data_IF_467100343168
#
_entry.id   IF_467100343168
#
_cell.length_a   1.000
_cell.length_b   1.000
_cell.length_c   1.000
_cell.angle_alpha   90.00
_cell.angle_beta   90.00
_cell.angle_gamma   90.00
#
_symmetry.space_group_name_H-M   'P 1'
#
loop_
_entity.id
_entity.type
_entity.pdbx_description
1 polymer ?
#
# COMPACT_ATOMS: atom_id res chain seq x y z
N UNK A 1 -10.26 -37.40 -6.67
CA UNK A 1 -10.34 -35.84 -6.89
C UNK A 1 -10.32 -35.91 -8.07
N UNK A 2 -11.32 -34.47 -8.36
CA UNK A 2 -11.27 -34.63 -10.27
C UNK A 2 -10.33 -33.36 -10.47
N UNK A 3 -9.95 -33.44 -11.17
CA UNK A 3 -8.85 -32.27 -11.97
C UNK A 3 -9.47 -30.77 -12.03
N UNK A 4 -10.64 -30.17 -12.06
CA UNK A 4 -11.90 -29.42 -12.13
C UNK A 4 -11.63 -28.46 -11.10
N UNK A 5 -10.91 -29.10 -10.12
CA UNK A 5 -11.34 -27.83 -8.52
C UNK A 5 -9.94 -27.00 -8.44
N UNK A 6 -8.89 -27.91 -8.83
CA UNK A 6 -7.75 -26.24 -9.06
C UNK A 6 -7.78 -25.39 -9.60
N UNK A 7 -8.49 -24.83 -10.63
CA UNK A 7 -8.59 -23.78 -11.10
C UNK A 7 -9.32 -22.86 -10.91
N UNK A 8 -9.68 -22.21 -10.04
CA UNK A 8 -10.34 -21.31 -9.40
C UNK A 8 -9.57 -19.98 -10.23
N UNK A 9 -9.89 -19.44 -11.07
CA UNK A 9 -10.05 -17.69 -11.84
C UNK A 9 -9.83 -16.91 -10.60
N UNK A 10 -8.71 -15.97 -10.33
CA UNK A 10 -8.43 -15.00 -9.19
C UNK A 10 -9.95 -13.95 -9.49
N UNK A 11 -10.40 -13.98 -8.56
CA UNK A 11 -11.60 -13.17 -8.45
C UNK A 11 -10.65 -11.68 -8.26
N UNK A 12 -11.38 -10.80 -9.21
CA UNK A 12 -10.86 -9.29 -8.84
C UNK A 12 -10.47 -8.93 -7.46
N UNK A 13 -9.43 -8.25 -7.34
CA UNK A 13 -9.22 -7.88 -6.31
C UNK A 13 -8.16 -8.34 -5.10
N UNK A 14 -7.16 -9.41 -5.85
CA UNK A 14 -6.35 -9.84 -5.50
C UNK A 14 -5.02 -8.98 -4.49
N UNK A 15 -5.90 -9.06 -2.77
CA UNK A 15 -5.32 -8.55 -2.25
C UNK A 15 -3.59 -8.54 -2.04
N UNK A 16 -2.64 -7.45 -1.15
CA UNK A 16 -1.52 -7.82 -0.51
C UNK A 16 -1.56 -9.09 0.11
N UNK A 17 -2.17 -9.73 0.88
CA UNK A 17 -2.23 -10.82 1.68
C UNK A 17 -2.53 -12.48 0.43
N UNK A 18 -3.36 -12.31 -0.49
CA UNK A 18 -3.00 -12.56 -1.68
C UNK A 18 -2.00 -13.09 -2.28
N UNK A 19 -1.41 -11.69 -2.85
CA UNK A 19 -0.01 -11.90 -3.53
C UNK A 19 1.30 -12.74 -2.77
N UNK A 20 1.18 -12.56 -1.27
CA UNK A 20 2.29 -12.72 -0.60
C UNK A 20 2.15 -14.58 -0.30
N UNK A 21 0.83 -15.09 -0.19
CA UNK A 21 -0.10 -16.40 -0.51
C UNK A 21 1.05 -17.11 -1.50
N UNK A 22 0.63 -16.78 -2.88
CA UNK A 22 0.95 -17.16 -3.85
C UNK A 22 2.23 -16.99 -4.08
N UNK A 23 3.21 -15.97 -3.50
CA UNK A 23 5.00 -16.00 -3.47
C UNK A 23 5.00 -17.26 -2.36
N UNK A 24 4.60 -17.34 -1.46
CA UNK A 24 4.76 -18.30 -0.62
C UNK A 24 5.06 -19.47 -1.01
N UNK A 25 3.31 -20.06 -1.50
CA UNK A 25 3.48 -21.31 -2.66
C UNK A 25 4.34 -21.85 -2.78
N UNK A 26 4.84 -20.66 -4.26
CA UNK A 26 5.59 -21.13 -5.47
C UNK A 26 7.23 -21.31 -4.84
N UNK A 27 7.58 -20.49 -3.74
CA UNK A 27 9.15 -21.19 -3.17
C UNK A 27 8.82 -22.37 -2.26
N UNK A 28 8.09 -22.28 -1.95
CA UNK A 28 7.78 -24.09 -1.19
C UNK A 28 7.89 -24.91 -2.36
N UNK A 29 7.62 -24.71 -3.54
CA UNK A 29 7.15 -25.51 -4.46
C UNK A 29 8.64 -25.63 -5.40
N UNK A 30 9.32 -24.44 -5.47
CA UNK A 30 10.77 -24.62 -5.94
C UNK A 30 11.75 -25.20 -4.60
N UNK A 31 11.98 -24.92 -3.79
CA UNK A 31 12.01 -25.66 -3.13
C UNK A 31 12.14 -27.35 -2.58
N UNK A 32 10.91 -27.79 -2.83
CA UNK A 32 10.28 -29.42 -3.44
C UNK A 32 11.01 -29.62 -4.41
N UNK A 33 10.74 -28.90 -5.39
CA UNK A 33 11.87 -29.27 -7.03
C UNK A 33 13.41 -29.48 -6.71
N UNK A 34 13.71 -28.17 -6.28
CA UNK A 34 15.80 -28.82 -5.99
C UNK A 34 15.74 -29.88 -4.80
N UNK A 35 14.85 -30.35 -3.88
CA UNK A 35 14.95 -31.62 -3.05
C UNK A 35 14.95 -32.56 -3.96
N UNK A 36 14.20 -32.92 -5.03
CA UNK A 36 14.04 -33.76 -5.69
C UNK A 36 15.16 -33.72 -6.36
N UNK A 37 15.48 -32.98 -7.37
CA UNK A 37 17.05 -32.78 -8.01
C UNK A 37 18.12 -33.47 -7.10
N UNK A 38 18.26 -33.19 -5.53
CA UNK A 38 19.23 -33.82 -5.61
C UNK A 38 19.07 -34.79 -4.62
N UNK A 39 17.97 -35.58 -4.99
CA UNK A 39 17.69 -37.05 -4.68
C UNK A 39 18.30 -38.24 -5.39
N UNK A 40 18.84 -39.44 -4.79
CA UNK A 40 19.30 -40.67 -5.18
C UNK A 40 18.13 -41.31 -5.48
N UNK A 41 17.07 -41.00 -6.18
CA UNK A 41 16.03 -41.64 -6.34
C UNK A 41 15.53 -42.33 -7.87
N UNK A 42 15.58 -42.87 -8.45
CA UNK A 42 15.47 -43.92 -9.38
C UNK A 42 14.58 -43.36 -10.82
N UNK A 43 15.33 -42.78 -11.71
CA UNK A 43 15.12 -41.98 -13.09
C UNK A 43 13.65 -41.74 -13.58
N UNK A 44 12.40 -42.80 -13.37
CA UNK A 44 11.57 -43.16 -14.22
C UNK A 44 10.43 -42.48 -13.63
N UNK A 45 10.18 -42.71 -11.96
CA UNK A 45 9.04 -42.23 -11.08
C UNK A 45 9.40 -40.67 -11.04
N UNK A 46 10.31 -40.07 -10.80
CA UNK A 46 10.72 -38.89 -10.82
C UNK A 46 10.42 -37.85 -11.65
N UNK A 47 10.44 -38.24 -13.21
CA UNK A 47 10.36 -37.42 -14.36
C UNK A 47 8.32 -36.67 -14.47
N UNK A 48 7.29 -37.94 -13.70
CA UNK A 48 6.25 -37.92 -13.62
C UNK A 48 5.92 -36.22 -12.42
N UNK A 49 6.16 -36.41 -11.78
CA UNK A 49 6.26 -35.86 -10.61
C UNK A 49 6.92 -34.15 -11.03
N UNK A 50 8.11 -34.47 -11.25
CA UNK A 50 8.74 -33.11 -11.75
C UNK A 50 8.13 -32.58 -12.59
N UNK A 51 7.22 -33.03 -14.01
CA UNK A 51 6.48 -31.97 -14.49
C UNK A 51 5.22 -31.59 -13.71
N UNK A 52 4.80 -32.12 -13.09
CA UNK A 52 3.75 -31.98 -12.10
C UNK A 52 4.46 -30.29 -11.21
N UNK A 53 5.06 -30.61 -10.57
CA UNK A 53 5.78 -29.72 -9.88
C UNK A 53 5.90 -28.04 -10.86
N UNK A 54 6.49 -28.87 -12.07
CA UNK A 54 7.06 -27.54 -13.00
C UNK A 54 5.92 -26.94 -13.62
N UNK A 55 5.18 -28.00 -13.71
CA UNK A 55 3.89 -27.04 -14.26
C UNK A 55 2.54 -25.96 -13.03
N UNK A 56 2.72 -26.54 -11.67
CA UNK A 56 2.40 -25.49 -10.89
C UNK A 56 2.70 -24.19 -10.38
N UNK A 57 4.69 -24.77 -10.67
CA UNK A 57 5.83 -23.36 -10.54
C UNK A 57 5.43 -22.42 -11.62
N UNK A 58 4.91 -23.24 -12.65
CA UNK A 58 4.65 -22.34 -13.93
C UNK A 58 3.02 -21.56 -13.77
N UNK A 59 2.32 -22.07 -13.39
CA UNK A 59 0.87 -21.92 -13.05
C UNK A 59 1.16 -20.84 -11.61
N UNK A 60 1.91 -20.80 -11.12
CA UNK A 60 1.97 -19.65 -9.74
C UNK A 60 2.54 -18.65 -10.11
N UNK A 61 3.60 -18.92 -11.33
CA UNK A 61 4.53 -17.77 -11.92
C UNK A 61 3.32 -16.82 -12.50
N UNK A 62 2.82 -17.07 -13.39
CA UNK A 62 1.37 -16.62 -14.28
C UNK A 62 0.63 -15.92 -13.22
N UNK A 63 0.30 -16.62 -12.29
CA UNK A 63 -0.76 -15.95 -11.09
C UNK A 63 0.02 -14.91 -10.95
N UNK A 64 1.26 -14.96 -10.47
CA UNK A 64 1.87 -13.76 -9.82
C UNK A 64 2.05 -12.51 -10.93
N UNK A 65 2.63 -12.88 -12.01
CA UNK A 65 2.80 -11.66 -13.20
C UNK A 65 1.56 -10.95 -13.31
N UNK A 66 -0.05 -11.73 -13.50
CA UNK A 66 -1.21 -10.83 -13.86
C UNK A 66 -1.41 -9.99 -12.51
N UNK A 67 -1.18 -10.62 -11.03
CA UNK A 67 -1.19 -9.76 -9.99
C UNK A 67 -0.27 -8.65 -10.40
N UNK A 68 0.46 -8.87 -10.21
CA UNK A 68 1.72 -7.28 -10.33
C UNK A 68 1.60 -6.41 -11.63
N UNK A 69 1.17 -7.17 -12.83
CA UNK A 69 0.86 -6.18 -14.01
C UNK A 69 -0.49 -5.25 -13.47
N UNK A 70 -1.54 -5.75 -13.04
CA UNK A 70 -2.72 -5.23 -12.50
C UNK A 70 -2.23 -4.10 -11.77
N UNK A 71 -1.17 -4.39 -10.67
CA UNK A 71 -0.94 -3.48 -9.68
C UNK A 71 -0.27 -2.03 -10.37
N UNK A 72 1.11 -2.71 -11.23
CA UNK A 72 2.05 -1.99 -11.89
C UNK A 72 1.11 -0.61 -12.65
N UNK A 73 -0.21 -1.23 -13.57
CA UNK A 73 -1.36 -0.68 -14.16
C UNK A 73 -1.57 0.51 -13.65
N UNK A 74 -2.09 0.16 -11.96
CA UNK A 74 -2.83 0.96 -11.02
C UNK A 74 -1.41 2.27 -10.83
N UNK A 75 -0.57 1.95 -10.55
CA UNK A 75 1.09 3.38 -10.12
C UNK A 75 1.11 3.78 -11.46
N UNK A 76 1.25 3.10 -12.43
CA UNK A 76 0.92 4.05 -13.75
C UNK A 76 -0.10 5.06 -14.28
N UNK A 77 -1.37 4.35 -13.92
CA UNK A 77 -2.51 5.46 -13.71
C UNK A 77 -2.14 6.87 -13.34
N UNK A 78 -2.04 6.74 -11.83
CA UNK A 78 -1.41 7.13 -10.67
C UNK A 78 -0.19 8.51 -11.04
N UNK A 79 0.82 7.55 -11.77
CA UNK A 79 2.09 8.63 -12.25
C UNK A 79 2.22 9.14 -13.09
N UNK A 80 0.78 9.19 -13.55
CA UNK A 80 0.58 9.74 -15.44
C UNK A 80 0.24 11.18 -14.87
N UNK A 81 1.06 12.00 -16.22
CA UNK A 81 1.08 13.45 -16.35
C UNK A 81 -0.78 13.50 -16.24
N UNK A 82 -1.24 12.95 -17.01
CA UNK A 82 -3.24 12.97 -17.70
C UNK A 82 -3.82 12.64 -16.36
N UNK A 83 -3.66 11.88 -15.05
CA UNK A 83 -4.29 11.69 -14.34
C UNK A 83 -5.55 12.76 -13.49
N UNK A 84 -5.94 12.45 -13.82
CA UNK A 84 -7.66 12.75 -13.09
C UNK A 84 -7.87 12.86 -11.77
N UNK A 85 -8.77 13.83 -11.25
CA UNK A 85 -8.84 13.40 -9.54
C UNK A 85 -10.03 12.80 -9.11
N UNK A 86 -11.04 12.56 -10.00
CA UNK A 86 -11.92 11.14 -10.18
C UNK A 86 -11.23 9.89 -10.35
N UNK A 87 -10.18 9.74 -11.18
CA UNK A 87 -9.36 8.32 -11.16
C UNK A 87 -8.59 8.12 -9.95
N UNK A 88 -8.17 9.55 -9.21
CA UNK A 88 -7.38 9.48 -8.28
C UNK A 88 -8.14 8.82 -6.93
N UNK A 89 -9.74 9.51 -6.88
CA UNK A 89 -10.72 9.67 -5.87
C UNK A 89 -11.10 7.70 -5.59
N UNK A 90 -11.20 7.04 -6.96
CA UNK A 90 -11.41 6.11 -7.17
C UNK A 90 -10.47 5.19 -7.06
N UNK A 91 -9.36 5.48 -7.11
CA UNK A 91 -8.15 4.39 -6.57
C UNK A 91 -8.15 4.50 -5.17
N UNK A 92 -8.18 5.09 -4.70
CA UNK A 92 -7.74 5.28 -3.08
C UNK A 92 -9.01 4.98 -2.32
N UNK A 93 -10.19 4.50 -2.99
CA UNK A 93 -11.44 4.09 -2.29
C UNK A 93 -11.61 2.18 -2.57
N UNK A 94 -10.98 2.04 -3.82
CA UNK A 94 -10.92 0.72 -4.38
C UNK A 94 -9.42 0.07 -3.23
N UNK A 95 -8.36 0.59 -3.20
CA UNK A 95 -7.12 0.34 -2.30
C UNK A 95 -7.28 -0.25 -1.25
N UNK A 96 -6.91 -1.34 -0.96
CA UNK A 96 -6.91 -2.38 0.47
C UNK A 96 -6.31 -1.31 1.41
N UNK A 97 -6.28 -0.57 2.78
CA UNK A 97 -5.27 0.13 3.52
C UNK A 97 -4.42 -0.47 3.78
N UNK A 98 -4.04 -1.87 3.43
CA UNK A 98 -2.31 -2.29 3.03
C UNK A 98 -1.33 -1.94 2.26
N UNK A 99 -2.15 -1.65 0.90
CA UNK A 99 -1.67 -1.05 -0.15
C UNK A 99 -0.70 0.34 0.35
N UNK A 100 0.23 0.01 1.30
CA UNK A 100 0.53 1.51 1.57
C UNK A 100 0.98 2.62 0.06
N UNK A 101 2.18 1.95 -0.52
CA UNK A 101 2.41 2.04 -1.91
C UNK A 101 1.71 2.87 -2.81
N UNK A 102 0.66 2.57 -2.88
CA UNK A 102 -0.12 3.12 -4.23
C UNK A 102 -0.89 3.98 -3.31
N UNK A 103 -1.49 3.98 -1.78
CA UNK A 103 -2.01 5.49 -1.14
C UNK A 103 -1.04 6.38 -0.51
N UNK A 104 -0.02 5.77 -0.82
CA UNK A 104 1.35 7.21 -0.57
C UNK A 104 1.18 7.52 -1.70
N UNK A 105 1.72 7.52 -3.21
CA UNK A 105 1.51 8.09 -4.56
C UNK A 105 0.24 8.66 -4.36
N UNK A 106 -0.33 7.94 -4.18
CA UNK A 106 -2.06 9.42 -4.57
C UNK A 106 -2.08 10.65 -3.30
N UNK A 107 -1.86 10.48 -2.17
CA UNK A 107 -1.45 11.09 -1.04
C UNK A 107 -0.66 12.33 -1.31
N UNK A 108 0.09 12.14 -2.47
CA UNK A 108 1.44 12.88 -2.55
C UNK A 108 1.10 13.58 -4.22
N UNK A 109 0.16 13.40 -4.65
CA UNK A 109 -0.37 13.55 -6.02
C UNK A 109 -0.84 14.82 -6.02
N UNK A 110 -0.43 16.00 -7.01
CA UNK A 110 -0.82 17.17 -6.72
C UNK A 110 -2.52 17.65 -7.31
N UNK A 111 -2.51 16.81 -8.14
CA UNK A 111 -4.62 16.82 -8.18
C UNK A 111 -5.11 15.98 -7.39
N UNK A 112 -4.80 15.44 -6.29
CA UNK A 112 -5.67 14.63 -5.04
C UNK A 112 -6.34 15.63 -4.75
N UNK A 113 -8.22 15.65 -4.50
CA UNK A 113 -9.07 16.54 -3.51
C UNK A 113 -8.82 16.31 -2.48
N UNK A 114 -9.15 17.64 -1.92
CA UNK A 114 -9.68 17.86 -0.85
C UNK A 114 -10.51 16.25 0.20
N UNK A 115 -11.48 15.51 -0.50
CA UNK A 115 -12.25 14.76 -0.45
C UNK A 115 -11.44 13.62 0.26
N UNK A 116 -10.55 13.20 -1.17
CA UNK A 116 -9.67 12.13 -0.81
C UNK A 116 -8.55 12.09 0.15
N UNK A 117 -8.08 13.39 0.42
CA UNK A 117 -7.11 13.92 1.64
C UNK A 117 -7.70 13.60 2.92
N UNK A 118 -9.02 13.88 3.21
CA UNK A 118 -9.56 13.84 4.15
C UNK A 118 -9.82 12.16 4.78
N UNK A 119 -10.59 11.22 4.04
CA UNK A 119 -10.35 9.81 3.79
C UNK A 119 -8.58 9.81 4.42
N UNK A 120 -7.88 9.85 3.46
CA UNK A 120 -6.39 9.50 4.22
C UNK A 120 -5.94 9.85 5.10
N UNK A 121 -6.01 10.94 6.10
CA UNK A 121 -5.92 11.56 7.25
C UNK A 121 -6.41 10.73 7.97
N UNK A 122 -7.50 10.08 7.86
CA UNK A 122 -7.47 8.53 8.99
C UNK A 122 -6.99 7.27 8.47
N UNK A 123 -5.93 8.05 7.60
CA UNK A 123 -5.37 6.32 7.69
C UNK A 123 -3.82 5.96 8.62
N UNK A 124 -4.47 3.83 8.89
CA UNK A 124 -3.47 3.93 10.58
C UNK A 124 -1.73 4.22 9.84
N UNK A 125 -1.23 4.29 8.67
CA UNK A 125 0.05 4.56 8.53
C UNK A 125 0.50 6.16 8.67
N UNK A 126 1.58 6.34 9.69
CA UNK A 126 1.75 8.39 10.04
C UNK A 126 2.51 8.67 8.56
N UNK A 127 3.42 7.91 7.57
CA UNK A 127 3.69 8.69 6.52
C UNK A 127 2.39 9.03 5.57
N UNK A 128 1.53 8.31 5.47
CA UNK A 128 -0.02 9.16 4.53
C UNK A 128 -0.42 10.00 5.48
N UNK A 129 -0.73 9.73 6.36
CA UNK A 129 -1.29 11.02 7.51
C UNK A 129 -0.30 12.61 7.34
N UNK A 130 0.84 12.41 7.39
CA UNK A 130 2.15 13.59 7.15
C UNK A 130 2.31 14.04 5.69
N UNK A 131 1.71 13.33 4.76
CA UNK A 131 1.80 13.65 3.29
C UNK A 131 0.44 14.76 3.47
N UNK A 132 -0.48 13.50 3.83
CA UNK A 132 -2.05 14.87 3.90
C UNK A 132 -2.21 16.27 4.62
N UNK A 133 -0.98 16.32 5.32
CA UNK A 133 -0.89 17.17 6.73
C UNK A 133 0.10 18.13 5.48
N UNK A 134 0.85 17.54 4.78
CA UNK A 134 1.85 18.91 4.08
C UNK A 134 0.91 19.34 2.73
N UNK A 135 -0.46 18.74 2.66
CA UNK A 135 -0.91 18.51 1.11
C UNK A 135 -1.37 20.14 0.95
N UNK A 136 -1.13 21.08 -0.31
CA UNK A 136 -1.86 22.35 -0.77
C UNK A 136 -3.40 22.20 -0.67
N UNK A 137 -3.97 21.08 -0.93
CA UNK A 137 -5.58 21.02 -0.97
C UNK A 137 -6.13 20.17 -0.16
N UNK A 138 -5.03 20.25 1.30
CA UNK A 138 -5.99 19.46 2.24
C UNK A 138 -6.90 20.73 2.76
N UNK A 139 -8.08 20.51 3.12
CA UNK A 139 -9.22 21.37 3.91
C UNK A 139 -8.93 21.77 5.49
N UNK A 140 -8.95 22.89 6.03
CA UNK A 140 -9.25 23.19 7.31
C UNK A 140 -9.90 22.01 8.39
N UNK A 141 -10.90 21.46 7.83
CA UNK A 141 -11.96 19.95 8.52
C UNK A 141 -10.79 18.99 8.61
N UNK A 142 -10.21 18.82 7.35
CA UNK A 142 -8.98 17.32 7.46
C UNK A 142 -8.02 17.85 8.00
N UNK A 143 -7.13 19.37 8.25
CA UNK A 143 -6.15 19.59 9.32
C UNK A 143 -6.27 19.60 10.53
N UNK A 144 -7.10 19.93 11.00
CA UNK A 144 -8.36 20.42 12.36
C UNK A 144 -8.43 18.39 12.96
N UNK A 145 -9.02 17.87 12.11
CA UNK A 145 -8.43 16.17 12.52
C UNK A 145 -7.12 15.78 12.99
N UNK A 146 -6.38 15.99 11.65
CA UNK A 146 -5.13 15.27 12.04
C UNK A 146 -4.16 15.77 13.03
N UNK A 147 -4.56 17.59 13.42
CA UNK A 147 -4.09 18.08 14.85
C UNK A 147 -4.46 17.25 16.25
N UNK A 148 -5.14 16.56 16.14
CA UNK A 148 -5.89 15.81 17.34
C UNK A 148 -4.86 14.33 17.77
N UNK A 149 -3.83 14.17 16.82
CA UNK A 149 -3.19 12.85 16.73
C UNK A 149 -1.78 13.49 17.73
N UNK A 150 -1.34 12.20 18.39
CA UNK A 150 -0.21 12.56 18.90
C UNK A 150 0.77 12.77 18.96
N UNK A 151 1.45 12.72 17.16
CA UNK A 151 2.43 12.58 17.06
C UNK A 151 2.59 14.30 16.78
N UNK A 152 4.24 14.70 17.41
CA UNK A 152 4.83 15.98 17.20
C UNK A 152 4.95 16.37 15.81
N UNK A 153 5.92 15.38 14.86
CA UNK A 153 5.81 15.77 13.38
C UNK A 153 4.63 16.43 13.01
N UNK A 154 3.26 15.85 13.42
CA UNK A 154 2.16 16.18 12.46
C UNK A 154 1.63 17.16 13.03
N UNK A 155 2.23 17.95 14.53
CA UNK A 155 1.07 19.11 14.42
C UNK A 155 2.35 20.21 14.06
N UNK A 156 3.41 19.97 13.74
CA UNK A 156 4.24 20.65 13.16
C UNK A 156 3.71 21.05 12.17
N UNK A 157 3.87 20.04 10.99
CA UNK A 157 3.16 19.80 9.42
C UNK A 157 1.85 20.39 9.32
N UNK A 158 0.86 20.41 10.10
CA UNK A 158 -0.66 21.40 10.20
C UNK A 158 -0.42 22.76 10.55
N UNK A 159 0.63 22.96 11.63
CA UNK A 159 0.68 24.38 11.45
C UNK A 159 1.67 25.30 10.51
N UNK A 160 1.79 24.42 9.83
CA UNK A 160 2.92 25.55 8.87
C UNK A 160 1.96 25.29 7.88
N UNK A 161 0.89 24.38 7.35
CA UNK A 161 0.11 24.01 6.03
C UNK A 161 -0.68 25.32 6.14
N UNK A 162 -0.83 25.95 4.70
CA UNK A 162 -1.02 27.09 4.17
C UNK A 162 -3.06 27.66 4.77
N UNK A 163 -3.66 26.35 4.41
CA UNK A 163 -4.85 26.37 4.90
C UNK A 163 -5.25 25.80 6.68
N UNK A 164 -4.18 25.61 6.97
CA UNK A 164 -4.13 26.00 8.60
C UNK A 164 -5.50 27.14 8.95
N UNK A 165 -6.51 27.05 9.85
CA UNK A 165 -6.69 28.17 10.30
C UNK A 165 -6.32 28.57 11.56
N UNK A 166 -5.93 30.16 11.26
CA UNK A 166 -5.46 30.82 12.36
C UNK A 166 -5.25 30.60 13.97
N UNK A 167 -6.48 30.50 14.17
CA UNK A 167 -7.13 29.48 15.75
C UNK A 167 -6.14 28.67 15.98
N UNK A 168 -6.39 27.53 15.12
CA UNK A 168 -5.64 25.83 15.28
C UNK A 168 -3.90 26.25 15.09
N UNK A 169 -3.39 26.98 14.13
CA UNK A 169 -2.16 27.01 13.95
C UNK A 169 -1.69 27.89 15.32
N UNK A 170 -2.30 29.06 15.90
CA UNK A 170 -1.54 29.75 17.21
C UNK A 170 -1.62 28.35 18.26
N UNK A 171 -2.64 27.54 18.49
CA UNK A 171 -2.90 26.72 19.62
C UNK A 171 -1.87 25.42 19.07
N UNK A 172 -1.29 25.35 17.84
CA UNK A 172 -0.73 24.39 17.54
C UNK A 172 0.91 25.10 18.37
N UNK A 173 1.84 26.27 17.38
CA UNK A 173 2.31 26.84 17.67
C UNK A 173 2.90 26.84 19.21
N UNK A 174 1.83 27.32 20.07
CA UNK A 174 1.40 27.17 21.54
C UNK A 174 2.39 26.03 22.19
N UNK A 175 1.96 25.00 21.57
CA UNK A 175 1.85 23.59 22.36
C UNK A 175 3.39 23.05 21.83
N UNK A 176 4.10 23.32 20.58
CA UNK A 176 4.92 22.85 20.18
C UNK A 176 6.09 23.92 20.92
N UNK A 177 6.05 25.50 20.88
CA UNK A 177 7.00 26.00 21.79
C UNK A 177 7.06 25.33 23.25
N UNK A 178 5.73 24.97 24.12
CA UNK A 178 6.34 23.98 25.86
C UNK A 178 7.13 23.22 25.53
N UNK A 179 6.49 21.83 24.68
CA UNK A 179 7.48 21.11 24.21
C UNK A 179 9.12 21.37 23.94
N UNK A 180 9.10 22.31 23.45
CA UNK A 180 10.66 22.77 23.37
C UNK A 180 11.35 22.93 24.33
N UNK A 181 10.46 24.14 25.02
CA UNK A 181 10.98 24.27 26.60
C UNK A 181 11.10 23.16 27.53
N UNK A 182 10.42 22.04 27.81
CA UNK A 182 10.18 21.45 28.60
C UNK A 182 11.62 20.27 28.03
N UNK A 183 12.30 20.14 27.32
CA UNK A 183 13.00 19.33 26.62
C UNK A 183 14.53 20.28 26.83
N UNK A 184 14.82 21.32 26.97
CA UNK A 184 15.62 22.52 27.17
C UNK A 184 16.22 22.60 29.01
N UNK A 185 15.56 22.22 29.68
CA UNK A 185 15.01 22.24 30.90
C UNK A 185 15.11 20.89 31.32
N UNK A 186 15.76 19.59 31.13
CA UNK A 186 16.63 18.35 31.16
C UNK A 186 17.91 18.01 30.83
#
# INVERSE_FOLDING_TARGET
MRRSDLVQTPQKGATKRTTQIVFGERQHLLRVLDSLENSDLPNGRMSQERRVLEELIHARTKELNHINSAWDEKIGQVLSADAKPEMLDRLAREAPQSDYYLLRLISEHPKVTSRTLGRLAKHPYAAIRENVARHPNADATTLAWISRDRSQPLWYLVAFNPNTPATLRRKLQERLRKLGQSQASK
#
